data_IF_398255366159
#
_entry.id   IF_398255366159
#
_cell.length_a   1.000
_cell.length_b   1.000
_cell.length_c   1.000
_cell.angle_alpha   90.00
_cell.angle_beta   90.00
_cell.angle_gamma   90.00
#
_symmetry.space_group_name_H-M   'P 1'
#
loop_
_entity.id
_entity.type
_entity.pdbx_description
1 polymer ?
#
# COMPACT_ATOMS: atom_id res chain seq x y z
N UNK A 1 19.79 -3.86 3.85
CA UNK A 1 19.40 -2.55 3.27
C UNK A 1 18.39 -2.87 2.54
N UNK A 2 16.83 -2.69 3.21
CA UNK A 2 15.91 -2.52 2.00
C UNK A 2 16.27 -1.86 1.49
N UNK A 3 15.50 -2.14 -0.50
CA UNK A 3 15.52 -0.98 -1.31
C UNK A 3 14.00 -1.19 -1.52
N UNK A 4 13.51 -0.32 -0.87
CA UNK A 4 11.89 -0.53 -1.09
C UNK A 4 11.85 0.86 -2.21
N UNK A 5 11.47 0.78 -3.67
CA UNK A 5 11.02 1.83 -4.51
C UNK A 5 9.59 2.08 -4.14
N UNK A 6 9.38 3.70 -3.91
CA UNK A 6 7.59 4.00 -4.06
C UNK A 6 7.31 4.79 -5.68
N UNK A 7 6.94 4.23 -6.30
CA UNK A 7 6.75 4.83 -7.57
C UNK A 7 6.48 6.56 -7.70
N UNK A 8 6.53 7.63 -8.46
CA UNK A 8 6.25 8.65 -8.20
C UNK A 8 6.02 9.52 -6.99
N UNK A 9 6.65 8.91 -5.94
CA UNK A 9 6.76 9.62 -4.12
C UNK A 9 5.70 9.75 -3.60
N UNK A 10 4.29 9.32 -3.87
CA UNK A 10 3.44 9.05 -2.77
C UNK A 10 2.96 7.73 -2.85
N UNK A 11 2.20 7.38 -1.98
CA UNK A 11 1.34 6.04 -1.27
C UNK A 11 -0.24 6.55 -1.40
N UNK A 12 -1.02 5.51 -1.32
CA UNK A 12 -2.15 5.58 -0.35
C UNK A 12 -2.40 4.33 0.24
N UNK A 13 -3.52 4.29 1.20
CA UNK A 13 -4.07 2.94 1.73
C UNK A 13 -2.44 2.42 2.51
N UNK A 14 -1.97 3.00 3.18
CA UNK A 14 -0.81 2.68 3.54
C UNK A 14 -1.26 2.04 5.03
N UNK A 15 -0.87 0.45 4.92
CA UNK A 15 -1.71 -0.65 6.33
C UNK A 15 -0.73 -1.64 6.63
N UNK A 16 -0.28 -1.46 7.59
CA UNK A 16 0.59 -3.05 8.19
C UNK A 16 -0.81 -4.23 8.63
N UNK A 17 -0.72 -4.88 7.53
CA UNK A 17 -1.44 -6.17 7.72
C UNK A 17 -0.53 -7.42 8.13
N UNK A 18 -1.15 -8.43 8.94
CA UNK A 18 -0.49 -9.80 9.23
C UNK A 18 -0.43 -10.42 7.88
N UNK A 19 0.94 -10.86 7.70
CA UNK A 19 1.60 -12.12 6.65
C UNK A 19 0.40 -12.47 6.09
N UNK A 20 -0.69 -13.36 6.97
CA UNK A 20 -1.99 -14.54 7.13
C UNK A 20 -2.31 -13.93 6.11
N UNK A 21 -3.06 -12.43 5.83
CA UNK A 21 -4.05 -11.93 5.29
C UNK A 21 -3.23 -11.88 3.59
N UNK A 22 -2.31 -12.22 3.29
CA UNK A 22 -1.36 -12.05 1.85
C UNK A 22 -1.83 -13.80 1.41
N UNK A 23 -1.62 -13.43 0.33
CA UNK A 23 -1.73 -14.94 -0.76
C UNK A 23 -0.12 -15.41 -0.03
N UNK A 24 1.05 -14.64 0.44
CA UNK A 24 2.19 -15.43 0.91
C UNK A 24 2.34 -16.06 2.63
N UNK A 25 1.52 -16.06 2.68
CA UNK A 25 0.87 -16.72 4.98
C UNK A 25 1.79 -17.54 4.84
N UNK A 26 2.35 -18.33 4.02
CA UNK A 26 3.67 -19.11 4.31
C UNK A 26 5.06 -18.63 4.46
N UNK A 27 5.67 -17.32 4.09
CA UNK A 27 6.41 -16.62 3.90
C UNK A 27 6.36 -15.77 5.39
N UNK A 28 7.31 -16.33 6.38
CA UNK A 28 7.48 -15.59 7.28
C UNK A 28 6.60 -15.21 8.32
N UNK A 29 5.89 -16.30 9.23
CA UNK A 29 4.46 -16.59 10.19
C UNK A 29 4.63 -15.52 10.69
N UNK A 30 3.85 -14.88 11.18
CA UNK A 30 3.54 -14.16 12.72
C UNK A 30 4.56 -12.58 12.33
N UNK A 31 4.82 -12.30 11.00
CA UNK A 31 5.45 -10.46 10.64
C UNK A 31 4.48 -10.49 10.08
N UNK A 32 4.58 -8.78 10.04
CA UNK A 32 3.42 -7.78 9.00
C UNK A 32 3.80 -7.50 7.80
N UNK A 33 2.86 -7.42 7.14
CA UNK A 33 2.93 -7.04 5.47
C UNK A 33 2.56 -5.43 5.59
N UNK A 34 3.59 -4.97 5.16
CA UNK A 34 2.93 -3.33 4.59
C UNK A 34 2.50 -3.33 3.58
N UNK A 35 0.95 -2.73 3.28
CA UNK A 35 0.72 -2.62 2.00
C UNK A 35 0.38 -0.95 1.64
N UNK A 36 0.12 -0.68 0.47
CA UNK A 36 -0.10 0.17 0.39
C UNK A 36 -0.69 0.70 -1.44
N UNK A 37 -1.54 1.11 -1.62
CA UNK A 37 -1.84 1.68 -3.11
C UNK A 37 -1.82 2.90 -3.67
N UNK A 38 -1.84 2.87 -5.42
CA UNK A 38 -1.44 3.83 -5.73
C UNK A 38 -3.01 5.07 -5.87
N UNK A 39 -2.91 6.18 -6.39
CA UNK A 39 -4.10 6.56 -7.16
C UNK A 39 -4.16 6.51 -8.02
N UNK A 40 -5.13 6.17 -9.12
CA UNK A 40 -5.27 6.17 -10.49
C UNK A 40 -5.09 4.39 -11.07
N UNK A 41 -6.49 4.26 -11.77
CA UNK A 41 -5.83 2.89 -12.73
C UNK A 41 -6.88 3.07 -13.88
N UNK A 42 -6.26 2.61 -14.92
CA UNK A 42 -6.90 2.95 -16.06
C UNK A 42 -8.37 2.16 -16.25
N UNK A 43 -8.48 1.52 -15.37
CA UNK A 43 -9.61 0.45 -15.80
C UNK A 43 -11.14 0.98 -14.54
N UNK A 44 -12.19 0.98 -15.23
CA UNK A 44 -13.65 1.10 -14.46
C UNK A 44 -14.26 0.17 -14.29
N UNK A 45 -13.82 -0.66 -13.08
CA UNK A 45 -14.14 -2.20 -13.11
C UNK A 45 -15.72 -1.63 -12.17
N UNK A 46 -17.39 -2.35 -12.58
CA UNK A 46 -17.93 -1.82 -11.73
C UNK A 46 -18.10 -2.91 -10.37
N UNK A 47 -17.08 -3.37 -10.09
CA UNK A 47 -16.94 -3.80 -9.01
C UNK A 47 -15.45 -3.93 -8.01
N UNK A 48 -14.83 -2.61 -8.14
CA UNK A 48 -13.60 -2.18 -7.58
C UNK A 48 -13.95 -1.90 -6.57
N UNK A 49 -13.70 -2.60 -5.35
CA UNK A 49 -13.53 -2.24 -4.07
C UNK A 49 -12.31 -1.15 -3.45
N UNK A 50 -11.52 -0.71 -4.48
CA UNK A 50 -10.48 0.34 -4.57
C UNK A 50 -11.16 1.42 -4.83
N UNK A 51 -12.30 1.77 -5.75
CA UNK A 51 -12.82 2.97 -6.65
C UNK A 51 -12.87 4.18 -6.19
N UNK A 52 -12.65 4.23 -5.12
CA UNK A 52 -12.38 5.44 -4.46
C UNK A 52 -10.96 6.51 -4.94
N UNK A 53 -9.87 5.01 -4.63
CA UNK A 53 -8.92 5.64 -4.80
C UNK A 53 -8.16 5.42 -6.32
N UNK A 54 -8.90 4.68 -6.94
CA UNK A 54 -8.55 4.10 -8.43
C UNK A 54 -8.71 5.44 -9.22
N UNK A 55 -10.13 6.05 -9.02
CA UNK A 55 -10.64 7.48 -9.86
C UNK A 55 -9.95 8.17 -8.90
N UNK A 56 -9.24 8.82 -8.27
CA UNK A 56 -8.97 9.97 -7.53
C UNK A 56 -8.05 10.60 -8.24
N UNK A 57 -7.37 10.69 -9.27
CA UNK A 57 -6.21 10.92 -10.11
C UNK A 57 -7.42 11.68 -11.38
N UNK A 58 -8.73 11.22 -11.80
CA UNK A 58 -9.27 11.35 -13.06
C UNK A 58 -10.56 12.14 -12.69
N UNK A 59 -11.30 11.78 -11.06
CA UNK A 59 -12.91 12.32 -10.71
C UNK A 59 -11.89 13.50 -9.39
N UNK A 60 -12.66 14.53 -9.50
CA UNK A 60 -12.21 15.53 -8.90
C UNK A 60 -12.92 15.45 -7.83
N UNK A 61 -13.79 14.45 -7.74
CA UNK A 61 -15.28 13.99 -6.52
C UNK A 61 -14.58 12.96 -6.04
N UNK A 62 -13.74 12.19 -6.15
CA UNK A 62 -13.26 10.55 -6.13
C UNK A 62 -12.58 10.93 -4.40
N UNK A 63 -12.10 12.16 -4.37
CA UNK A 63 -12.03 12.53 -2.67
C UNK A 63 -10.43 11.71 -1.81
N UNK A 64 -10.09 11.06 -2.44
CA UNK A 64 -8.61 10.46 -1.80
C UNK A 64 -7.57 11.49 -2.61
N UNK A 65 -6.72 11.59 -1.43
CA UNK A 65 -5.41 12.58 -1.81
C UNK A 65 -4.65 11.89 -1.68
N UNK A 66 -3.18 11.79 -2.47
CA UNK A 66 -1.72 11.17 -1.86
C UNK A 66 -1.57 11.29 -0.57
N UNK A 67 -0.52 10.80 0.19
CA UNK A 67 0.28 10.75 1.12
C UNK A 67 1.27 10.91 0.35
N UNK A 68 2.22 11.92 0.89
CA UNK A 68 3.67 12.45 0.66
C UNK A 68 4.67 11.91 1.37
N UNK A 69 5.48 11.26 1.34
CA UNK A 69 6.81 11.07 2.34
C UNK A 69 7.61 9.92 1.53
N UNK A 70 8.59 9.71 2.17
CA UNK A 70 9.24 8.73 1.51
C UNK A 70 9.58 6.97 2.36
N UNK A 71 10.05 5.90 1.38
CA UNK A 71 9.95 4.92 2.09
C UNK A 71 10.24 4.85 4.00
N UNK A 72 11.65 5.39 3.87
CA UNK A 72 11.99 5.07 5.16
C UNK A 72 10.88 5.55 6.64
N UNK A 73 10.05 6.42 5.92
CA UNK A 73 9.08 7.31 6.62
C UNK A 73 7.35 6.70 7.23
N UNK A 74 7.44 5.74 6.39
CA UNK A 74 6.27 4.64 5.73
C UNK A 74 6.57 3.42 6.43
N UNK A 75 7.84 2.62 6.34
CA UNK A 75 8.48 1.41 7.39
C UNK A 75 8.68 2.52 8.71
N UNK A 76 8.94 3.09 9.02
CA UNK A 76 9.45 3.34 10.70
C UNK A 76 8.60 2.78 11.47
N UNK A 77 7.48 3.05 11.26
CA UNK A 77 6.76 2.50 12.68
C UNK A 77 6.30 1.11 12.18
N UNK A 78 6.39 0.39 10.87
CA UNK A 78 6.06 -1.03 11.46
C UNK A 78 7.32 -1.74 11.87
N UNK A 79 8.70 -1.35 11.55
CA UNK A 79 9.83 -1.50 11.74
C UNK A 79 9.95 -2.27 13.17
N UNK A 80 9.13 -1.00 13.84
CA UNK A 80 9.24 -0.54 15.45
C UNK A 80 8.37 -2.25 16.29
N UNK A 81 8.10 -2.58 15.35
CA UNK A 81 7.42 -4.00 15.94
C UNK A 81 6.82 -5.18 14.94
N UNK A 82 7.94 -5.14 13.80
CA UNK A 82 8.12 -6.09 13.07
C UNK A 82 9.44 -6.40 12.40
N UNK A 83 10.27 -7.48 12.35
CA UNK A 83 11.76 -7.68 11.96
C UNK A 83 11.74 -8.09 10.94
N UNK A 84 10.53 -8.33 9.89
CA UNK A 84 10.47 -8.91 8.42
C UNK A 84 8.65 -8.12 8.47
N UNK A 85 8.91 -7.13 7.34
CA UNK A 85 8.06 -6.27 6.41
C UNK A 85 8.03 -6.93 4.89
N UNK A 86 6.99 -7.55 4.33
CA UNK A 86 6.56 -7.65 3.42
C UNK A 86 6.02 -6.48 2.70
N UNK A 87 6.24 -5.35 1.42
CA UNK A 87 5.85 -4.54 0.57
C UNK A 87 5.29 -5.35 -0.72
N UNK A 88 3.42 -5.00 -0.81
CA UNK A 88 2.53 -5.30 -1.17
C UNK A 88 1.79 -3.91 -1.81
N UNK A 89 1.58 -4.11 -3.17
CA UNK A 89 1.25 -3.14 -3.79
C UNK A 89 -0.58 -3.49 -4.28
N UNK A 90 -1.31 -2.32 -3.34
CA UNK A 90 -2.85 -2.83 -3.35
C UNK A 90 -3.31 -2.21 -5.18
N UNK A 91 -3.74 -3.09 -5.52
CA UNK A 91 -3.89 -3.31 -7.00
C UNK A 91 -5.04 -1.28 -7.31
#
# INVERSE_FOLDING_TARGET
>A
MWHVVIPHGYASGIHPDPIEKKPFFHVFPGSLAMSFGMLGCDFHCGYCENWVTSQSLRDPLAGASPTEGTPEQYFGDVLSVSTHAEVSRLS
#
